data_IF_517921930713
#
_entry.id   IF_517921930713
#
_cell.length_a   1.000
_cell.length_b   1.000
_cell.length_c   1.000
_cell.angle_alpha   90.00
_cell.angle_beta   90.00
_cell.angle_gamma   90.00
#
_symmetry.space_group_name_H-M   'P 1'
#
loop_
_entity.id
_entity.type
_entity.pdbx_description
1 polymer ?
#
# COMPACT_ATOMS: atom_id res chain seq x y z
N UNK A 1 9.86 -35.03 -11.82
CA UNK A 1 9.04 -34.12 -12.75
C UNK A 1 7.49 -33.41 -11.36
N UNK A 2 7.45 -34.42 -10.29
CA UNK A 2 6.59 -33.60 -9.57
C UNK A 2 6.95 -32.15 -8.37
N UNK A 3 8.19 -32.43 -8.43
CA UNK A 3 8.71 -31.36 -6.92
C UNK A 3 8.63 -29.71 -7.89
N UNK A 4 8.35 -29.54 -9.27
CA UNK A 4 8.64 -28.37 -9.71
C UNK A 4 7.19 -27.55 -9.73
N UNK A 5 6.30 -28.31 -9.69
CA UNK A 5 4.78 -27.52 -9.95
C UNK A 5 4.50 -27.06 -8.25
N UNK A 6 4.72 -27.77 -6.93
CA UNK A 6 4.89 -27.13 -5.88
C UNK A 6 5.13 -25.99 -5.48
N UNK A 7 6.88 -25.72 -6.17
CA UNK A 7 7.66 -24.21 -5.42
C UNK A 7 6.85 -22.95 -6.04
N UNK A 8 6.05 -23.56 -7.55
CA UNK A 8 5.39 -22.51 -8.66
C UNK A 8 4.19 -21.93 -7.87
N UNK A 9 3.04 -22.77 -7.45
CA UNK A 9 2.13 -22.33 -6.90
C UNK A 9 2.57 -21.53 -5.61
N UNK A 10 2.92 -21.98 -4.34
CA UNK A 10 3.29 -21.50 -3.24
C UNK A 10 3.79 -20.03 -3.71
N UNK A 11 4.65 -19.73 -4.77
CA UNK A 11 5.35 -18.40 -5.08
C UNK A 11 4.13 -17.43 -5.49
N UNK A 12 3.32 -18.19 -6.38
CA UNK A 12 2.42 -17.44 -6.94
C UNK A 12 1.08 -16.73 -5.71
N UNK A 13 0.70 -18.15 -4.59
CA UNK A 13 -0.06 -17.00 -3.21
C UNK A 13 0.65 -16.34 -3.11
N UNK A 14 1.80 -16.16 -2.46
CA UNK A 14 2.67 -15.27 -1.73
C UNK A 14 2.62 -14.00 -2.69
N UNK A 15 2.85 -13.66 -3.94
CA UNK A 15 2.73 -12.65 -4.55
C UNK A 15 1.62 -11.90 -4.34
N UNK A 16 0.21 -13.03 -4.50
CA UNK A 16 -1.36 -12.34 -4.50
C UNK A 16 -1.19 -11.77 -3.01
N UNK A 17 -1.08 -12.69 -2.28
CA UNK A 17 -1.20 -11.49 -0.60
C UNK A 17 -0.26 -10.71 -0.45
N UNK A 18 1.30 -10.45 -0.89
CA UNK A 18 1.87 -9.08 -1.05
C UNK A 18 1.06 -8.10 -2.16
N UNK A 19 0.88 -8.66 -3.15
CA UNK A 19 -0.59 -7.08 -3.84
C UNK A 19 -1.58 -7.21 -2.75
N UNK A 20 -2.19 -8.22 -2.27
CA UNK A 20 -3.76 -8.03 -1.72
C UNK A 20 -3.48 -7.13 -0.46
N UNK A 21 -2.45 -7.23 0.46
CA UNK A 21 -1.80 -6.55 1.55
C UNK A 21 -1.64 -4.81 0.93
N UNK A 22 -0.99 -4.80 -0.48
CA UNK A 22 -0.40 -3.57 -0.65
C UNK A 22 -1.37 -2.57 -1.17
N UNK A 23 -2.67 -3.31 -1.48
CA UNK A 23 -4.25 -2.72 -2.25
C UNK A 23 -4.67 -2.03 -0.96
N UNK A 24 -4.72 -2.88 0.03
CA UNK A 24 -5.48 -2.88 1.51
C UNK A 24 -4.96 -1.92 2.22
N UNK A 25 -3.66 -1.96 2.14
CA UNK A 25 -3.37 -0.78 2.89
C UNK A 25 -3.34 0.33 2.13
N UNK A 26 -3.22 0.45 1.49
CA UNK A 26 -3.20 1.92 0.07
C UNK A 26 -4.67 2.23 -0.06
N UNK A 27 -5.63 1.48 0.24
CA UNK A 27 -6.83 1.79 0.10
C UNK A 27 -7.28 2.51 1.61
N UNK A 28 -7.09 1.74 2.06
CA UNK A 28 -7.20 2.03 3.95
C UNK A 28 -6.76 3.50 4.29
N UNK A 29 -5.69 3.93 3.64
CA UNK A 29 -4.80 5.31 3.46
C UNK A 29 -5.33 6.34 2.97
N UNK A 30 -5.88 5.82 1.88
CA UNK A 30 -6.94 6.79 1.43
C UNK A 30 -8.21 7.07 2.23
N UNK A 31 -9.01 5.67 2.47
CA UNK A 31 -10.39 5.78 2.91
C UNK A 31 -10.26 6.34 4.70
N UNK A 32 -9.26 6.13 5.20
CA UNK A 32 -8.68 6.86 6.74
C UNK A 32 -8.98 8.63 6.72
N UNK A 33 -8.26 9.10 5.53
CA UNK A 33 -8.80 11.03 5.39
C UNK A 33 -9.96 10.75 5.08
N UNK A 34 -10.38 9.97 4.31
CA UNK A 34 -11.92 10.78 3.46
C UNK A 34 -12.89 10.70 4.91
N UNK A 35 -13.12 9.23 5.25
CA UNK A 35 -14.03 9.19 6.35
C UNK A 35 -13.68 10.12 7.62
N UNK A 36 -12.31 10.64 8.16
CA UNK A 36 -11.78 11.13 9.33
C UNK A 36 -12.40 13.07 8.75
N UNK A 37 -11.82 13.49 8.01
CA UNK A 37 -12.67 14.22 7.28
C UNK A 37 -13.83 15.06 6.87
N UNK A 38 -14.22 13.82 5.78
CA UNK A 38 -15.40 13.98 5.51
C UNK A 38 -16.64 13.92 6.37
N UNK A 39 -16.16 12.85 7.42
CA UNK A 39 -17.40 12.94 9.30
C UNK A 39 -16.99 14.35 9.78
N UNK A 40 -15.96 14.86 9.75
CA UNK A 40 -15.55 15.93 11.11
C UNK A 40 -16.42 17.10 9.84
N UNK A 41 -16.32 17.41 8.83
CA UNK A 41 -16.76 18.23 7.64
C UNK A 41 -18.57 18.36 8.24
N UNK A 42 -18.69 16.68 7.81
CA UNK A 42 -20.51 16.75 7.89
C UNK A 42 -20.74 17.10 9.52
N UNK A 43 -20.29 17.03 10.19
CA UNK A 43 -20.36 16.94 11.58
C UNK A 43 -20.95 18.60 11.78
N UNK A 44 -19.59 19.46 11.52
CA UNK A 44 -19.33 21.11 11.47
C UNK A 44 -20.72 21.28 10.92
N UNK A 45 -20.84 21.03 9.59
CA UNK A 45 -22.40 21.24 8.68
C UNK A 45 -23.32 21.43 9.44
N UNK A 46 -23.55 20.01 10.10
CA UNK A 46 -25.10 20.01 11.03
C UNK A 46 -24.75 21.21 12.62
N UNK A 47 -23.87 21.05 12.88
CA UNK A 47 -23.54 22.25 14.03
C UNK A 47 -23.84 23.60 13.43
N UNK A 48 -23.38 24.04 12.42
CA UNK A 48 -23.48 25.87 11.83
C UNK A 48 -24.67 25.88 11.06
N UNK A 49 -25.19 24.60 11.04
CA UNK A 49 -26.76 25.20 10.52
C UNK A 49 -26.89 25.67 9.05
N UNK A 50 -25.69 25.47 8.33
CA UNK A 50 -25.43 25.89 7.23
C UNK A 50 -25.37 25.31 5.98
N UNK A 51 -25.47 25.30 4.81
CA UNK A 51 -24.71 24.64 3.22
C UNK A 51 -23.51 24.17 3.62
N UNK A 52 -23.17 22.92 2.93
CA UNK A 52 -22.41 21.66 2.87
C UNK A 52 -20.69 22.42 2.68
N UNK A 53 -20.39 23.21 2.95
CA UNK A 53 -19.59 24.36 2.78
C UNK A 53 -18.45 23.65 3.72
N UNK A 54 -17.98 23.42 5.10
CA UNK A 54 -17.30 22.92 5.46
C UNK A 54 -17.10 21.55 5.38
N UNK A 55 -17.75 20.44 5.19
CA UNK A 55 -17.90 19.04 4.08
C UNK A 55 -16.83 19.15 2.76
N UNK A 56 -16.98 19.97 1.93
CA UNK A 56 -16.33 20.58 0.93
C UNK A 56 -14.90 20.89 1.43
N UNK A 57 -14.46 21.94 2.11
CA UNK A 57 -13.24 22.16 2.81
C UNK A 57 -12.35 21.21 2.86
N UNK A 58 -13.24 20.22 4.25
CA UNK A 58 -12.58 19.23 4.53
C UNK A 58 -12.11 18.02 3.54
N UNK A 59 -13.25 17.86 3.10
CA UNK A 59 -12.98 16.87 1.34
C UNK A 59 -12.07 17.48 1.19
N UNK A 60 -11.39 18.57 0.43
CA UNK A 60 -10.49 19.27 0.05
C UNK A 60 -9.04 19.20 0.66
N UNK A 61 -9.43 19.07 1.78
CA UNK A 61 -8.13 19.17 2.80
C UNK A 61 -7.50 17.40 2.91
N UNK A 62 -8.75 16.53 2.73
CA UNK A 62 -8.51 15.25 2.73
C UNK A 62 -7.99 14.88 1.22
N UNK A 63 -8.15 15.24 0.58
CA UNK A 63 -7.69 14.55 -0.85
C UNK A 63 -6.41 15.14 -0.88
N UNK A 64 -5.66 16.62 -0.55
CA UNK A 64 -4.11 16.83 0.04
C UNK A 64 -3.68 15.70 0.40
N UNK A 65 -3.80 15.65 1.33
CA UNK A 65 -3.76 14.66 2.47
C UNK A 65 -3.70 13.22 1.93
N UNK A 66 -3.85 12.91 1.69
CA UNK A 66 -4.48 11.30 1.16
C UNK A 66 -3.40 11.40 -0.41
N UNK A 67 -3.78 12.59 -1.57
CA UNK A 67 -2.41 12.43 -2.07
C UNK A 67 -0.64 12.49 -1.49
N UNK A 68 -0.41 13.14 -0.93
CA UNK A 68 0.51 13.59 -0.10
C UNK A 68 1.30 11.78 0.88
N UNK A 69 0.27 11.39 1.66
CA UNK A 69 0.40 9.69 1.75
C UNK A 69 0.74 8.97 0.40
N UNK A 70 -0.15 8.82 -0.51
CA UNK A 70 0.20 8.15 -1.24
C UNK A 70 1.69 7.95 -1.65
N UNK A 71 1.96 9.52 -2.34
CA UNK A 71 3.50 9.55 -2.67
C UNK A 71 4.41 8.94 -1.71
N UNK A 72 4.30 9.21 -0.56
CA UNK A 72 5.05 8.85 0.64
C UNK A 72 5.51 7.43 0.92
N UNK A 73 3.91 6.71 0.43
CA UNK A 73 3.81 5.34 0.32
C UNK A 73 5.12 4.67 -0.77
N UNK A 74 4.25 5.09 -2.21
CA UNK A 74 4.99 5.01 -3.20
C UNK A 74 6.20 4.96 -3.10
N UNK A 75 6.92 5.73 -2.78
CA UNK A 75 8.53 5.93 -2.42
C UNK A 75 8.80 5.21 -1.59
N UNK A 76 8.21 4.84 -0.33
CA UNK A 76 9.01 4.01 0.17
C UNK A 76 8.60 2.58 -0.17
N UNK A 77 7.77 2.15 -0.92
CA UNK A 77 7.32 0.66 -1.45
C UNK A 77 8.80 0.38 -2.42
N UNK A 78 8.98 1.75 -3.36
CA UNK A 78 9.89 1.49 -4.40
C UNK A 78 11.19 0.64 -3.63
N UNK A 79 11.21 1.73 -2.36
CA UNK A 79 13.17 1.26 -1.99
C UNK A 79 12.96 -0.26 -1.21
N UNK A 80 11.68 -0.69 -0.19
CA UNK A 80 11.57 -1.68 -0.28
C UNK A 80 11.91 -2.64 -1.78
N UNK A 81 11.25 -2.79 -2.62
CA UNK A 81 11.55 -3.94 -3.79
C UNK A 81 13.04 -3.69 -3.83
N UNK A 82 13.33 -2.50 -4.27
CA UNK A 82 15.10 -2.69 -4.53
C UNK A 82 15.56 -3.34 -4.17
N UNK A 83 15.73 -3.17 -2.54
CA UNK A 83 16.67 -3.91 -1.71
C UNK A 83 15.75 -5.82 -1.70
N UNK A 84 14.52 -5.94 -1.78
CA UNK A 84 14.05 -7.38 -1.76
C UNK A 84 14.66 -8.26 -3.30
N UNK A 85 14.72 -7.13 -4.29
CA UNK A 85 15.37 -7.75 -5.63
C UNK A 85 16.69 -7.53 -5.39
N UNK A 86 17.54 -6.72 -5.00
CA UNK A 86 19.10 -7.08 -4.51
C UNK A 86 18.80 -8.57 -3.17
N UNK A 87 18.34 -8.62 -2.71
CA UNK A 87 18.59 -9.56 -1.29
C UNK A 87 18.67 -11.19 -2.22
N UNK A 88 17.34 -11.20 -2.86
CA UNK A 88 16.99 -12.35 -3.68
C UNK A 88 18.05 -12.73 -4.66
N UNK A 89 18.95 -11.85 -5.41
CA UNK A 89 19.93 -11.86 -6.17
C UNK A 89 21.43 -12.56 -5.39
N UNK A 90 21.78 -12.07 -4.43
CA UNK A 90 22.53 -11.92 -3.62
C UNK A 90 22.19 -14.17 -2.76
N UNK A 91 21.14 -14.08 -2.77
CA UNK A 91 20.28 -15.80 -2.58
C UNK A 91 20.95 -16.49 -3.25
N UNK A 92 20.69 -15.65 -4.87
CA UNK A 92 20.61 -17.22 -5.82
C UNK A 92 22.07 -17.30 -6.14
N UNK A 93 23.21 -16.06 -5.99
CA UNK A 93 24.17 -16.34 -6.32
C UNK A 93 25.29 -17.38 -5.04
N UNK A 94 24.45 -16.95 -4.14
CA UNK A 94 24.92 -18.13 -2.94
C UNK A 94 24.69 -19.38 -3.26
N UNK A 95 23.72 -19.86 -3.22
CA UNK A 95 23.31 -21.21 -3.84
C UNK A 95 23.69 -21.79 -5.43
N UNK A 96 24.63 -20.82 -5.78
CA UNK A 96 24.66 -21.00 -7.59
C UNK A 96 26.34 -21.54 -6.74
N UNK A 97 27.08 -20.94 -5.97
CA UNK A 97 28.17 -20.88 -5.57
C UNK A 97 28.07 -22.39 -4.40
N UNK A 98 27.47 -22.89 -3.55
CA UNK A 98 27.39 -23.75 -3.04
C UNK A 98 27.04 -25.04 -3.34
N UNK A 99 26.11 -24.97 -4.84
CA UNK A 99 26.27 -26.36 -5.93
C UNK A 99 27.55 -26.66 -6.52
N UNK A 100 28.37 -25.65 -6.75
CA UNK A 100 30.04 -25.59 -7.27
C UNK A 100 31.20 -26.29 -6.67
N UNK A 101 30.19 -26.39 -4.75
CA UNK A 101 31.71 -26.87 -4.18
C UNK A 101 31.46 -28.19 -3.58
#
# INVERSE_FOLDING_TARGET
MVLETSSMSEKNKSIKQLVLGMAAYTSASIMGPLIIFGGFGYFLDKLLGKYPLWTLVFLAAAFVLTNILLFRKIKKLSAIMEKYGEEMKKKKEQEEKEKEK
#
